data_IF_640419344722
#
_entry.id   IF_640419344722
#
_cell.length_a   1.000
_cell.length_b   1.000
_cell.length_c   1.000
_cell.angle_alpha   90.00
_cell.angle_beta   90.00
_cell.angle_gamma   90.00
#
_symmetry.space_group_name_H-M   'P 1'
#
loop_
_entity.id
_entity.type
_entity.pdbx_description
1 polymer ?
#
# COMPACT_ATOMS: atom_id res chain seq x y z
N UNK A 1 -1.84 10.55 0.28
CA UNK A 1 -1.46 8.91 0.72
C UNK A 1 -2.99 8.78 0.69
N UNK A 2 -3.21 8.07 0.22
CA UNK A 2 -4.97 7.14 0.03
C UNK A 2 -4.90 6.41 1.93
N UNK A 3 -6.11 6.52 2.38
CA UNK A 3 -6.53 6.16 3.82
C UNK A 3 -6.50 4.91 4.17
N UNK A 4 -6.09 3.82 5.32
CA UNK A 4 -5.96 2.80 5.44
C UNK A 4 -7.56 2.06 5.52
N UNK A 5 -8.67 2.58 5.68
CA UNK A 5 -9.78 2.00 5.66
C UNK A 5 -10.22 1.78 4.33
N UNK A 6 -9.30 2.26 3.12
CA UNK A 6 -9.70 2.44 1.78
C UNK A 6 -8.62 1.19 1.36
N UNK A 7 -7.04 1.11 1.83
CA UNK A 7 -6.60 -0.06 1.42
C UNK A 7 -6.56 -1.63 1.81
N UNK A 8 -7.74 -1.46 2.98
CA UNK A 8 -7.78 -2.42 3.88
C UNK A 8 -9.17 -3.62 3.04
N UNK A 9 -10.10 -2.94 2.03
CA UNK A 9 -10.85 -3.18 0.95
C UNK A 9 -10.75 -3.49 -0.25
N UNK A 10 -9.13 -2.77 -0.48
CA UNK A 10 -8.55 -2.84 -2.13
C UNK A 10 -7.66 -4.17 -1.98
N UNK A 11 -7.13 -4.46 -0.80
CA UNK A 11 -6.20 -5.81 -0.27
C UNK A 11 -7.50 -6.96 -0.48
N UNK A 12 -8.32 -6.59 0.10
CA UNK A 12 -9.31 -7.95 0.63
C UNK A 12 -9.97 -7.84 -1.02
N UNK A 13 -9.99 -7.23 -1.55
CA UNK A 13 -11.27 -7.20 -3.56
C UNK A 13 -10.08 -7.94 -3.94
N UNK A 14 -9.04 -7.53 -3.91
CA UNK A 14 -7.94 -7.95 -4.61
C UNK A 14 -7.70 -9.60 -4.32
N UNK A 15 -7.57 -9.94 -2.92
CA UNK A 15 -7.59 -11.54 -2.40
C UNK A 15 -8.42 -12.72 -2.59
N UNK A 16 -9.68 -11.47 -3.01
CA UNK A 16 -11.16 -12.61 -3.40
C UNK A 16 -11.30 -12.23 -4.99
N UNK A 17 -10.83 -11.19 -5.90
CA UNK A 17 -10.97 -11.55 -7.33
C UNK A 17 -9.56 -12.05 -8.40
N UNK A 18 -8.06 -11.75 -7.45
CA UNK A 18 -7.58 -12.13 -7.97
C UNK A 18 -7.38 -14.04 -7.77
N UNK A 19 -7.55 -14.38 -6.70
CA UNK A 19 -7.01 -15.74 -5.80
C UNK A 19 -8.44 -16.43 -5.91
N UNK A 20 -9.63 -15.86 -6.17
CA UNK A 20 -10.69 -16.26 -5.10
C UNK A 20 -10.95 -16.79 -3.75
N UNK A 21 -10.25 -16.09 -3.51
CA UNK A 21 -9.71 -17.00 -1.94
C UNK A 21 -11.34 -16.42 -1.33
N UNK A 22 -11.75 -17.79 -0.54
CA UNK A 22 -12.85 -17.93 0.72
C UNK A 22 -12.36 -18.01 2.17
N UNK A 23 -10.90 -18.36 2.23
CA UNK A 23 -10.16 -18.32 3.71
C UNK A 23 -9.32 -17.60 3.41
N UNK A 24 -9.01 -16.66 4.50
CA UNK A 24 -7.95 -15.38 4.59
C UNK A 24 -7.32 -15.73 6.15
N UNK A 25 -6.40 -15.48 6.05
CA UNK A 25 -5.89 -15.08 7.65
C UNK A 25 -4.59 -14.01 7.39
N UNK A 26 -4.70 -13.49 8.98
CA UNK A 26 -3.50 -12.29 9.03
C UNK A 26 -2.92 -12.14 10.34
N UNK A 27 -1.59 -12.04 9.50
CA UNK A 27 -0.68 -11.91 10.93
C UNK A 27 -0.12 -10.40 10.69
N UNK A 28 -0.28 -9.49 12.42
CA UNK A 28 -0.07 -8.26 12.45
C UNK A 28 0.92 -7.77 13.13
N UNK A 29 1.73 -6.58 13.58
CA UNK A 29 1.95 -5.95 14.58
C UNK A 29 1.14 -5.38 15.65
N UNK A 30 0.96 -6.28 16.60
CA UNK A 30 0.17 -5.70 17.02
C UNK A 30 0.34 -4.34 18.13
N UNK A 31 1.91 -3.76 18.30
CA UNK A 31 2.65 -3.03 18.77
C UNK A 31 2.68 -1.86 17.94
N UNK A 32 1.81 -1.08 16.76
CA UNK A 32 1.81 -0.70 15.84
C UNK A 32 0.69 -0.42 15.31
N UNK A 33 -0.08 1.04 15.53
CA UNK A 33 -1.46 1.20 15.61
C UNK A 33 -1.72 1.09 13.78
N UNK A 34 -0.66 1.32 12.87
CA UNK A 34 -0.73 0.83 11.20
C UNK A 34 -1.35 0.00 11.01
N UNK A 35 -0.17 -1.13 11.03
CA UNK A 35 -0.24 -2.82 10.85
C UNK A 35 -1.07 -3.29 11.56
N UNK A 36 -1.89 -3.05 12.80
CA UNK A 36 -3.14 -3.11 12.94
C UNK A 36 -4.59 -3.03 12.71
N UNK A 37 -4.72 -1.06 12.72
CA UNK A 37 -5.59 -0.66 12.13
C UNK A 37 -5.88 -1.16 10.64
N UNK A 38 -5.05 -1.55 9.68
CA UNK A 38 -5.13 -1.94 8.42
C UNK A 38 -5.26 -3.56 8.42
N UNK A 39 -4.86 -4.29 9.27
CA UNK A 39 -5.60 -5.70 9.85
C UNK A 39 -6.72 -5.81 10.03
N UNK A 40 -7.60 -4.81 10.87
CA UNK A 40 -8.41 -4.75 11.38
C UNK A 40 -9.53 -4.36 10.23
N UNK A 41 -9.10 -3.04 9.52
CA UNK A 41 -10.26 -3.20 8.20
C UNK A 41 -10.01 -4.57 7.08
N UNK A 42 -8.79 -4.86 7.24
CA UNK A 42 -8.99 -6.02 6.44
C UNK A 42 -10.00 -7.05 6.39
N UNK A 43 -9.98 -7.50 7.71
CA UNK A 43 -10.71 -8.53 8.06
C UNK A 43 -12.20 -7.88 8.03
N UNK A 44 -12.66 -6.65 8.40
CA UNK A 44 -14.01 -6.33 8.31
C UNK A 44 -14.48 -6.68 6.91
N UNK A 45 -13.45 -5.94 6.03
CA UNK A 45 -13.80 -6.04 4.27
C UNK A 45 -13.96 -7.61 3.92
N UNK A 46 -12.71 -8.34 4.80
CA UNK A 46 -12.96 -9.66 4.01
C UNK A 46 -14.90 -10.47 4.23
N UNK A 47 -14.61 -10.13 5.67
CA UNK A 47 -16.10 -10.57 6.32
C UNK A 47 -17.34 -10.55 5.32
N UNK A 48 -17.06 -8.86 4.68
CA UNK A 48 -18.07 -8.15 4.12
C UNK A 48 -18.38 -9.04 2.74
N UNK A 49 -17.39 -9.27 2.33
CA UNK A 49 -17.20 -10.09 0.84
C UNK A 49 -17.17 -11.41 1.14
N UNK A 50 -17.72 -11.90 1.65
CA UNK A 50 -18.13 -13.44 2.09
C UNK A 50 -17.05 -14.07 2.37
N UNK A 51 -15.71 -13.88 2.77
CA UNK A 51 -14.47 -14.41 2.94
C UNK A 51 -14.23 -14.80 4.48
N UNK A 52 -13.82 -16.18 5.05
CA UNK A 52 -13.86 -16.56 5.94
C UNK A 52 -12.34 -16.39 6.71
N UNK A 53 -12.63 -15.10 7.61
CA UNK A 53 -11.11 -15.04 8.72
C UNK A 53 -10.62 -15.98 9.19
N UNK A 54 -9.82 -17.20 8.69
CA UNK A 54 -9.79 -18.37 9.61
C UNK A 54 -8.31 -18.54 10.35
N UNK A 55 -7.76 -17.19 10.31
CA UNK A 55 -6.93 -17.35 11.62
C UNK A 55 -6.18 -15.71 11.53
N UNK A 56 -6.48 -14.96 13.38
CA UNK A 56 -6.21 -13.39 13.06
C UNK A 56 -5.14 -13.46 14.04
N UNK A 57 -3.88 -13.57 13.89
CA UNK A 57 -2.89 -13.72 14.40
C UNK A 57 -1.70 -12.54 14.96
N UNK A 58 -1.29 -12.26 15.67
CA UNK A 58 -0.52 -11.24 16.13
C UNK A 58 0.99 -11.46 16.76
N UNK A 59 1.82 -10.85 16.44
CA UNK A 59 3.49 -10.76 16.78
C UNK A 59 3.36 -9.02 17.33
N UNK A 60 4.75 -8.77 18.43
CA UNK A 60 5.27 -7.10 18.41
C UNK A 60 6.79 -7.11 17.79
N UNK A 61 6.52 -5.89 17.53
CA UNK A 61 7.74 -5.10 16.74
C UNK A 61 8.62 -5.44 17.29
N UNK A 62 10.08 -6.02 16.13
CA UNK A 62 11.03 -7.03 16.62
C UNK A 62 11.26 -7.88 16.62
N UNK A 63 10.14 -9.09 16.84
CA UNK A 63 10.02 -10.19 17.18
C UNK A 63 10.83 -10.52 15.88
N UNK A 64 11.58 -11.92 15.93
CA UNK A 64 12.19 -12.30 14.78
C UNK A 64 11.63 -14.61 14.56
N UNK A 65 10.72 -14.46 15.69
CA UNK A 65 10.35 -15.88 15.31
C UNK A 65 8.80 -15.97 15.72
N UNK A 66 8.43 -16.26 14.47
CA UNK A 66 6.53 -16.37 13.92
C UNK A 66 6.43 -17.66 13.86
N UNK A 67 7.35 -18.30 14.20
CA UNK A 67 6.95 -19.81 13.97
C UNK A 67 5.53 -20.63 14.56
N UNK A 68 5.04 -20.29 15.73
CA UNK A 68 4.04 -20.61 16.27
C UNK A 68 2.92 -19.79 15.74
N UNK A 69 2.82 -18.30 15.38
CA UNK A 69 1.63 -17.88 14.49
C UNK A 69 1.36 -18.49 13.36
N UNK A 70 2.36 -18.88 12.63
CA UNK A 70 2.78 -18.87 11.33
C UNK A 70 1.77 -20.65 10.95
N UNK A 71 2.37 -21.40 12.20
CA UNK A 71 1.81 -23.05 12.30
C UNK A 71 0.33 -23.08 12.92
N UNK A 72 -0.29 -22.01 13.95
CA UNK A 72 -1.91 -21.88 13.82
C UNK A 72 -2.27 -21.41 12.33
N UNK A 73 -1.80 -20.57 11.69
CA UNK A 73 -1.97 -19.84 10.59
C UNK A 73 -2.31 -21.39 9.62
N UNK A 74 -1.42 -21.38 9.20
CA UNK A 74 -1.29 -22.52 8.14
C UNK A 74 -1.91 -24.17 8.69
N UNK A 75 -2.63 -23.92 9.79
CA UNK A 75 -3.54 -25.40 10.39
C UNK A 75 -4.75 -24.96 10.16
N UNK A 76 -4.91 -23.94 9.59
CA UNK A 76 -6.62 -23.43 9.35
C UNK A 76 -6.65 -23.36 7.80
N UNK A 77 -5.71 -23.81 6.83
CA UNK A 77 -5.37 -23.52 5.26
C UNK A 77 -6.15 -22.58 5.34
N UNK A 78 -5.91 -21.86 5.12
CA UNK A 78 -6.10 -20.82 4.51
C UNK A 78 -5.79 -20.15 2.88
N UNK A 79 -6.61 -19.48 2.16
CA UNK A 79 -6.10 -19.29 0.38
C UNK A 79 -5.07 -18.54 0.09
N UNK A 80 -5.07 -17.04 1.15
CA UNK A 80 -4.34 -16.03 1.59
C UNK A 80 -3.84 -15.68 2.74
N UNK A 81 -2.39 -15.03 2.83
CA UNK A 81 -2.03 -14.92 4.31
C UNK A 81 -1.86 -13.29 4.24
N UNK A 82 -2.66 -12.21 4.47
CA UNK A 82 -2.15 -10.83 4.64
C UNK A 82 -1.31 -10.18 5.99
N UNK A 83 -0.41 -9.89 5.84
CA UNK A 83 0.73 -9.48 6.66
C UNK A 83 0.63 -8.02 6.19
N UNK A 84 0.39 -6.75 7.18
CA UNK A 84 0.44 -5.22 6.91
C UNK A 84 1.66 -4.56 7.37
N UNK A 85 2.56 -5.45 7.94
CA UNK A 85 3.68 -5.02 8.85
C UNK A 85 5.02 -4.15 7.45
N UNK A 86 5.42 -3.32 8.27
CA UNK A 86 6.81 -2.68 7.39
C UNK A 86 7.91 -3.81 7.30
N UNK A 87 8.33 -3.69 6.19
CA UNK A 87 9.08 -4.05 5.57
C UNK A 87 10.15 -4.82 6.29
N UNK A 88 10.82 -4.67 7.29
CA UNK A 88 11.85 -5.37 7.96
C UNK A 88 11.06 -6.64 8.81
N UNK A 89 10.06 -6.90 9.25
CA UNK A 89 9.94 -8.47 9.73
C UNK A 89 9.15 -9.54 8.74
N UNK A 90 8.92 -8.79 7.15
CA UNK A 90 8.70 -9.65 6.07
C UNK A 90 9.58 -10.72 5.43
N UNK A 91 10.87 -10.36 5.41
CA UNK A 91 11.50 -11.59 5.42
C UNK A 91 11.47 -12.68 5.92
N UNK A 92 11.68 -12.23 7.17
CA UNK A 92 11.52 -13.63 8.08
C UNK A 92 9.95 -13.91 8.13
N UNK A 93 9.13 -13.13 7.85
CA UNK A 93 7.37 -14.12 7.90
C UNK A 93 7.20 -14.91 6.96
N UNK A 94 7.42 -14.35 5.67
CA UNK A 94 7.75 -15.12 4.54
C UNK A 94 8.54 -16.29 4.50
N UNK A 95 9.77 -15.94 4.85
CA UNK A 95 10.82 -17.87 4.77
C UNK A 95 10.65 -18.42 5.90
N UNK A 96 10.02 -18.27 6.99
CA UNK A 96 9.18 -19.10 7.86
C UNK A 96 7.76 -19.63 7.52
N UNK A 97 7.03 -18.81 6.62
CA UNK A 97 5.78 -19.47 6.22
C UNK A 97 6.11 -20.37 5.13
N UNK A 98 7.32 -19.93 3.98
CA UNK A 98 7.44 -21.00 3.00
C UNK A 98 8.24 -22.10 3.85
N UNK A 99 8.97 -22.17 5.15
CA UNK A 99 9.93 -23.78 5.21
C UNK A 99 8.45 -24.52 6.32
N UNK A 100 7.63 -23.78 6.50
CA UNK A 100 6.48 -24.46 7.34
C UNK A 100 5.44 -24.86 5.99
N UNK A 101 5.80 -24.69 4.85
CA UNK A 101 4.94 -25.65 3.88
C UNK A 101 4.19 -24.74 3.17
N UNK A 102 3.69 -23.50 3.58
CA UNK A 102 2.84 -22.75 2.97
C UNK A 102 2.95 -21.87 1.83
N UNK A 103 2.29 -22.69 0.11
CA UNK A 103 2.35 -22.33 -0.79
C UNK A 103 2.05 -20.72 -1.47
N UNK A 104 0.85 -20.61 -0.86
CA UNK A 104 -0.20 -19.71 -0.75
C UNK A 104 -0.16 -18.46 -1.47
N UNK A 105 -0.69 -17.48 -1.88
CA UNK A 105 -0.01 -15.81 -2.13
C UNK A 105 0.29 -15.32 -0.08
N UNK A 106 1.05 -14.21 -0.57
CA UNK A 106 1.22 -12.96 0.99
C UNK A 106 0.53 -12.15 0.42
N UNK A 107 0.22 -11.21 1.17
CA UNK A 107 -0.22 -9.98 0.48
C UNK A 107 -0.24 -9.38 1.63
N UNK A 108 1.17 -7.97 1.02
CA UNK A 108 1.63 -6.77 1.91
C UNK A 108 0.70 -5.56 1.54
N UNK A 109 0.97 -4.37 2.61
CA UNK A 109 0.72 -3.45 2.24
C UNK A 109 1.63 -2.25 1.99
N UNK A 110 1.57 -0.87 1.66
CA UNK A 110 1.89 0.35 0.94
C UNK A 110 3.65 0.26 1.60
N UNK A 111 3.84 -0.46 2.87
CA UNK A 111 5.18 -0.21 4.19
C UNK A 111 6.03 -1.07 3.41
N UNK A 112 5.65 -1.97 1.85
CA UNK A 112 6.33 -2.99 1.38
C UNK A 112 7.27 -2.26 0.41
N UNK A 113 6.92 -1.32 -0.14
CA UNK A 113 7.45 -0.59 -1.03
C UNK A 113 9.12 -0.02 -1.24
N UNK A 114 9.48 -0.19 -0.23
CA UNK A 114 10.86 0.25 -0.49
C UNK A 114 11.91 -0.81 -0.91
N UNK A 115 13.20 -0.64 -1.55
CA UNK A 115 14.36 -1.40 -2.20
C UNK A 115 14.91 -2.13 -0.79
N UNK A 116 14.95 -1.95 0.03
CA UNK A 116 15.26 -2.70 1.40
C UNK A 116 14.53 -3.81 1.36
N UNK A 117 13.69 -4.25 1.51
CA UNK A 117 12.31 -5.23 1.00
C UNK A 117 13.01 -6.38 0.45
N UNK A 118 13.17 -5.83 -1.13
CA UNK A 118 13.76 -7.02 -2.22
C UNK A 118 15.37 -7.23 -1.64
N UNK A 119 16.11 -6.60 -1.13
CA UNK A 119 17.39 -7.03 -0.97
C UNK A 119 17.51 -7.92 0.51
N UNK A 120 16.66 -7.78 1.49
CA UNK A 120 16.06 -8.62 2.60
C UNK A 120 15.41 -10.11 1.90
N UNK A 121 14.36 -9.58 1.26
CA UNK A 121 13.37 -10.95 0.92
C UNK A 121 14.65 -11.60 -0.19
N UNK A 122 14.73 -11.05 -0.93
CA UNK A 122 14.85 -12.58 -2.26
C UNK A 122 14.16 -13.39 -3.04
N UNK A 123 14.74 -14.25 -3.18
CA UNK A 123 13.84 -15.32 -3.75
C UNK A 123 12.63 -15.26 -3.34
N UNK A 124 12.47 -15.29 -1.86
CA UNK A 124 11.67 -15.79 -1.19
C UNK A 124 10.50 -14.71 -1.08
N UNK A 125 10.05 -13.82 -1.27
CA UNK A 125 9.33 -12.56 -1.71
C UNK A 125 8.97 -12.90 -2.90
N UNK A 126 9.26 -13.34 -4.28
CA UNK A 126 9.05 -13.73 -6.08
C UNK A 126 7.52 -13.92 -6.01
N UNK A 127 7.21 -13.44 -6.79
CA UNK A 127 5.28 -13.50 -6.92
C UNK A 127 4.87 -13.08 -5.63
N UNK A 128 4.75 -12.68 -4.27
CA UNK A 128 4.31 -12.02 -3.73
C UNK A 128 3.42 -9.87 -4.36
N UNK A 129 2.72 -9.90 -3.69
CA UNK A 129 1.90 -9.06 -4.15
C UNK A 129 1.72 -7.61 -2.74
N UNK A 130 1.52 -6.23 -2.88
CA UNK A 130 0.93 -5.62 -2.25
C UNK A 130 0.42 -4.34 -2.67
N UNK A 131 -0.32 -3.69 -2.00
CA UNK A 131 -0.75 -2.34 -2.15
C UNK A 131 0.20 -1.02 -1.92
N UNK A 132 -0.15 -0.20 -2.58
CA UNK A 132 0.88 0.89 -2.46
C UNK A 132 0.37 2.36 -3.09
N UNK A 133 0.95 3.08 -3.22
CA UNK A 133 -0.03 4.63 -3.70
C UNK A 133 0.50 5.04 -5.46
N UNK A 134 1.92 4.08 -6.01
CA UNK A 134 2.08 4.50 -7.19
C UNK A 134 3.08 3.53 -7.55
N UNK A 135 3.17 3.25 -8.85
CA UNK A 135 4.34 2.35 -9.59
C UNK A 135 5.07 3.80 -10.57
N UNK A 136 6.35 3.47 -10.82
CA UNK A 136 6.93 3.87 -11.89
C UNK A 136 6.38 3.64 -13.38
N UNK A 137 6.30 2.46 -13.38
CA UNK A 137 6.13 1.76 -14.90
C UNK A 137 4.55 2.09 -15.60
N UNK A 138 3.58 2.92 -14.30
CA UNK A 138 2.86 3.47 -15.57
C UNK A 138 2.91 4.96 -15.38
N UNK A 139 3.96 5.20 -14.92
CA UNK A 139 3.80 6.91 -15.02
C UNK A 139 3.55 7.54 -16.05
N UNK A 140 2.73 8.62 -15.30
CA UNK A 140 2.30 9.90 -16.06
C UNK A 140 3.56 10.29 -16.64
N UNK A 141 2.91 11.14 -17.83
CA UNK A 141 4.56 12.65 -18.17
C UNK A 141 4.69 13.49 -16.83
N UNK A 142 3.87 13.72 -16.20
CA UNK A 142 4.02 14.58 -14.75
C UNK A 142 5.06 13.78 -13.93
N UNK A 143 4.67 12.40 -13.55
CA UNK A 143 5.56 11.65 -12.66
C UNK A 143 6.77 11.11 -13.58
N UNK A 144 7.09 11.07 -15.24
CA UNK A 144 8.06 10.79 -15.80
C UNK A 144 9.55 11.84 -15.02
N UNK A 145 8.88 13.04 -15.65
CA UNK A 145 9.59 13.99 -15.55
C UNK A 145 10.12 14.46 -14.01
N UNK A 146 9.54 13.54 -12.40
CA UNK A 146 9.86 13.98 -11.49
C UNK A 146 11.17 12.37 -11.19
N UNK A 147 10.17 11.20 -11.90
CA UNK A 147 11.84 10.14 -11.71
C UNK A 147 12.91 10.57 -12.40
N UNK A 148 12.80 11.09 -13.45
CA UNK A 148 13.92 11.30 -14.56
C UNK A 148 14.71 12.31 -13.35
N UNK A 149 14.35 13.34 -13.00
CA UNK A 149 15.18 14.70 -11.95
C UNK A 149 15.40 13.95 -10.82
N UNK A 150 14.47 13.04 -10.19
CA UNK A 150 15.20 12.32 -9.41
C UNK A 150 16.71 11.18 -9.31
N UNK A 151 16.27 10.64 -10.20
CA UNK A 151 17.48 9.80 -10.72
C UNK A 151 18.47 10.28 -11.04
N UNK A 152 18.53 11.78 -11.61
CA UNK A 152 19.27 12.35 -11.71
C UNK A 152 20.23 13.09 -10.69
N UNK A 153 19.47 13.23 -9.71
CA UNK A 153 19.97 13.85 -8.04
C UNK A 153 20.28 13.05 -7.24
N UNK A 154 19.79 11.57 -7.31
CA UNK A 154 20.20 10.50 -6.18
C UNK A 154 20.41 9.03 -6.78
N UNK A 155 20.97 8.91 -8.31
CA UNK A 155 21.43 7.82 -8.85
C UNK A 155 20.66 6.42 -8.32
N UNK A 156 18.99 6.92 -7.75
CA UNK A 156 18.22 5.99 -7.64
C UNK A 156 16.62 6.03 -8.27
N UNK A 157 15.59 5.24 -8.42
CA UNK A 157 14.56 5.85 -8.95
C UNK A 157 13.62 6.16 -7.60
N UNK A 158 12.94 7.02 -7.68
CA UNK A 158 11.86 7.45 -6.24
C UNK A 158 11.56 6.11 -6.14
N UNK A 159 11.34 5.97 -4.74
CA UNK A 159 9.70 4.80 -3.96
C UNK A 159 8.63 5.84 -3.77
N UNK A 160 7.59 5.40 -3.26
CA UNK A 160 6.52 5.97 -3.10
C UNK A 160 6.61 7.12 -1.40
N UNK A 161 7.37 7.22 -0.62
CA UNK A 161 7.31 7.94 0.47
C UNK A 161 8.26 9.49 -0.46
N UNK A 162 9.12 9.03 -1.45
CA UNK A 162 9.34 10.41 -2.56
C UNK A 162 8.26 10.91 -3.46
N UNK A 163 7.73 9.94 -3.85
CA UNK A 163 6.63 10.54 -4.47
C UNK A 163 5.81 11.15 -3.93
N UNK A 164 4.87 10.89 -2.79
CA UNK A 164 4.34 11.33 -1.66
C UNK A 164 4.57 12.75 -1.47
N UNK A 165 5.76 12.65 -1.09
CA UNK A 165 6.68 13.72 -0.17
C UNK A 165 6.23 14.98 -1.38
N UNK A 166 6.91 14.68 -2.28
CA UNK A 166 7.26 15.76 -4.12
C UNK A 166 5.43 15.99 -3.98
N UNK A 167 4.92 15.16 -4.07
CA UNK A 167 3.41 15.84 -4.09
C UNK A 167 2.53 16.74 -2.87
N UNK A 168 2.64 16.50 -1.63
CA UNK A 168 2.72 17.29 -0.75
C UNK A 168 2.93 18.63 -1.11
N UNK A 169 4.57 18.85 -1.70
CA UNK A 169 4.81 20.09 -1.02
C UNK A 169 4.44 20.96 -2.54
N UNK A 170 4.13 20.09 -3.55
CA UNK A 170 3.42 21.10 -5.32
C UNK A 170 2.25 21.54 -4.60
N UNK A 171 1.38 20.63 -3.61
CA UNK A 171 0.32 21.18 -3.37
C UNK A 171 0.15 22.56 -2.45
N UNK A 172 0.90 22.06 -1.86
CA UNK A 172 1.07 23.40 -0.66
C UNK A 172 1.96 24.82 -1.46
N UNK A 173 2.68 24.13 -2.53
CA UNK A 173 3.05 25.52 -3.55
C UNK A 173 1.87 25.88 -4.37
N UNK A 174 1.38 25.53 -4.98
CA UNK A 174 -0.08 25.24 -5.63
C UNK A 174 -1.05 26.34 -4.61
N UNK A 175 -1.18 25.83 -3.31
CA UNK A 175 -2.37 27.10 -2.77
C UNK A 175 -1.48 28.04 -2.24
N UNK A 176 -0.04 27.90 -1.87
CA UNK A 176 0.58 29.34 -1.61
C UNK A 176 0.43 30.81 -3.16
N UNK A 177 0.49 30.01 -3.82
CA UNK A 177 0.01 30.63 -5.31
C UNK A 177 -1.55 30.94 -5.24
N UNK A 178 -2.26 30.19 -4.99
CA UNK A 178 -3.43 30.65 -4.98
C UNK A 178 -4.30 31.57 -4.26
N UNK A 179 -3.59 31.22 -2.62
CA UNK A 179 -3.74 32.37 -2.00
C UNK A 179 -3.34 33.45 -1.87
N UNK A 180 -2.29 33.78 -2.94
CA UNK A 180 -1.74 35.28 -2.77
C UNK A 180 -1.19 35.68 -1.51
N UNK A 181 -0.82 35.22 -0.83
CA UNK A 181 -1.31 35.34 0.49
C UNK A 181 -0.12 34.55 1.05
N UNK A 182 0.73 34.63 2.70
CA UNK A 182 1.29 34.00 3.28
C UNK A 182 0.59 33.75 4.48
N UNK A 183 -0.44 34.32 4.81
CA UNK A 183 -1.17 33.99 5.95
C UNK A 183 -1.60 32.41 5.94
N UNK A 184 -1.97 31.97 7.69
CA UNK A 184 -2.14 30.60 7.71
C UNK A 184 -3.51 30.18 7.38
N UNK A 185 -4.42 31.10 7.28
CA UNK A 185 -5.40 31.00 7.24
C UNK A 185 -6.26 30.79 5.35
N UNK A 186 -5.43 31.37 4.72
CA UNK A 186 -5.40 31.47 3.30
C UNK A 186 -5.07 30.51 2.48
N UNK A 187 -3.65 30.14 3.08
CA UNK A 187 -2.84 29.25 2.34
C UNK A 187 -3.96 27.52 2.85
N UNK A 188 -4.21 27.71 4.08
CA UNK A 188 -5.56 26.33 3.97
C UNK A 188 -6.95 26.91 3.74
N UNK A 189 -7.08 27.62 3.39
CA UNK A 189 -8.22 27.86 2.63
C UNK A 189 -8.26 27.64 0.63
N UNK A 190 -7.40 28.12 0.74
CA UNK A 190 -6.61 27.34 -0.61
C UNK A 190 -6.12 26.37 -1.04
N UNK A 191 -5.54 25.28 -0.14
CA UNK A 191 -5.64 24.17 -0.03
C UNK A 191 -6.71 23.23 -0.27
N UNK A 192 -8.19 23.30 0.76
CA UNK A 192 -9.09 23.57 0.78
C UNK A 192 -9.84 23.23 -0.46
N UNK A 193 -9.29 23.90 -1.35
CA UNK A 193 -10.30 24.60 -2.49
C UNK A 193 -10.05 24.05 -3.82
N UNK A 194 -8.59 22.82 -3.60
CA UNK A 194 -8.08 22.15 -4.61
C UNK A 194 -9.31 20.94 -4.76
N UNK A 195 -10.00 20.81 -6.04
CA UNK A 195 -11.04 20.19 -6.27
C UNK A 195 -10.11 18.77 -7.17
N UNK A 196 -9.32 19.15 -8.01
CA UNK A 196 -8.47 17.96 -8.62
C UNK A 196 -7.00 18.47 -8.32
N UNK A 197 -6.02 17.25 -8.36
CA UNK A 197 -4.56 17.47 -7.76
C UNK A 197 -4.42 16.47 -9.45
N UNK A 198 -3.76 16.82 -10.53
CA UNK A 198 -2.83 15.72 -11.06
C UNK A 198 -1.36 15.56 -10.92
N UNK A 199 -1.05 14.81 -9.93
CA UNK A 199 0.33 14.29 -8.73
C UNK A 199 1.17 13.48 -10.14
N UNK A 200 2.00 13.26 -9.51
CA UNK A 200 3.27 12.11 -9.68
C UNK A 200 2.95 11.07 -9.43
N UNK A 201 1.92 10.94 -7.99
CA UNK A 201 1.41 9.42 -7.68
C UNK A 201 -0.15 9.48 -8.01
N UNK A 202 -0.27 10.03 -9.33
CA UNK A 202 -1.89 9.81 -10.13
C UNK A 202 -2.70 11.35 -9.65
N UNK A 203 -3.78 11.31 -9.66
CA UNK A 203 -4.84 11.82 -10.15
C UNK A 203 -5.34 12.10 -8.68
N UNK A 204 -5.97 12.70 -7.67
CA UNK A 204 -6.36 12.63 -6.70
C UNK A 204 -7.50 13.76 -6.33
N UNK A 205 -8.66 13.64 -5.61
CA UNK A 205 -9.09 15.07 -4.98
C UNK A 205 -9.36 14.70 -3.84
N UNK A 206 -10.01 15.95 -3.06
CA UNK A 206 -9.59 15.99 -1.54
C UNK A 206 -11.88 15.77 -1.11
N UNK A 207 -11.82 14.78 0.15
CA UNK A 207 -13.08 15.30 0.95
C UNK A 207 -13.20 16.41 1.54
N UNK A 208 -14.54 17.13 2.36
CA UNK A 208 -14.51 17.35 3.57
C UNK A 208 -12.94 17.55 4.46
N UNK A 209 -12.58 16.81 5.01
CA UNK A 209 -11.41 16.73 5.72
C UNK A 209 -10.82 17.26 5.49
N UNK A 210 -10.38 17.03 4.03
CA UNK A 210 -9.27 16.95 3.35
C UNK A 210 -8.59 15.71 3.12
N UNK A 211 -9.08 14.36 3.16
CA UNK A 211 -8.67 13.01 2.71
C UNK A 211 -8.74 12.95 1.39
N UNK A 212 -7.34 12.44 0.86
CA UNK A 212 -7.38 12.02 -0.57
C UNK A 212 -8.44 11.38 -0.65
N UNK A 213 -8.84 11.26 -2.22
CA UNK A 213 -10.06 10.24 -3.15
C UNK A 213 -8.65 10.10 -4.54
N UNK A 214 -7.89 8.78 -4.07
CA UNK A 214 -7.21 8.49 -5.23
C UNK A 214 -7.30 6.53 -5.52
N UNK A 215 -7.23 6.15 -6.66
CA UNK A 215 -6.77 5.10 -6.31
C UNK A 215 -5.85 4.36 -6.17
N UNK A 216 -5.79 3.49 -5.58
CA UNK A 216 -4.53 2.23 -5.02
C UNK A 216 -3.78 1.08 -6.45
N UNK A 217 -2.69 0.85 -6.53
CA UNK A 217 -1.85 0.36 -7.24
C UNK A 217 -1.83 -0.83 -6.16
N UNK A 218 -1.50 -2.24 -6.91
CA UNK A 218 -1.51 -3.39 -6.90
C UNK A 218 -0.12 -3.66 -7.50
N UNK A 219 1.16 -3.57 -6.56
CA UNK A 219 2.78 -4.42 -7.27
C UNK A 219 2.97 -5.82 -6.14
N UNK A 220 3.70 -6.24 -8.10
CA UNK A 220 4.25 -7.98 -7.87
C UNK A 220 5.69 -7.48 -7.79
N UNK A 221 5.78 -8.18 -6.79
CA UNK A 221 7.52 -8.43 -6.46
C UNK A 221 7.57 -9.86 -8.05
N UNK A 222 8.35 -9.32 -9.17
CA UNK A 222 8.68 -10.15 -9.90
C UNK A 222 10.42 -9.90 -10.69
N UNK A 223 11.23 -10.86 -10.52
CA UNK A 223 12.41 -10.64 -10.82
C UNK A 223 12.98 -9.92 -10.58
N UNK A 224 12.99 -9.81 -9.61
CA UNK A 224 13.47 -8.44 -8.15
C UNK A 224 13.59 -7.26 -8.12
N UNK A 225 12.37 -6.84 -8.81
CA UNK A 225 11.55 -5.54 -9.42
C UNK A 225 10.40 -5.57 -8.59
N UNK A 226 9.72 -4.50 -8.32
CA UNK A 226 8.71 -3.91 -7.78
C UNK A 226 7.60 -3.68 -9.83
N UNK A 227 6.84 -4.28 -9.75
CA UNK A 227 6.32 -4.42 -11.47
C UNK A 227 5.12 -3.80 -10.57
N UNK A 228 3.89 -2.75 -11.44
CA UNK A 228 2.95 -3.05 -11.65
C UNK A 228 2.04 -3.96 -12.10
N UNK A 229 1.51 -4.29 -11.30
CA UNK A 229 -0.14 -5.48 -11.75
C UNK A 229 -1.56 -5.07 -11.77
N UNK A 230 -1.95 -3.94 -11.09
CA UNK A 230 -3.19 -3.72 -11.10
C UNK A 230 -3.40 -2.62 -10.18
N UNK A 231 -4.78 -1.62 -10.84
CA UNK A 231 -5.09 -0.86 -9.61
C UNK A 231 -6.52 -0.74 -9.42
N UNK A 232 -6.68 -0.44 -8.04
CA UNK A 232 -8.01 -0.37 -7.56
C UNK A 232 -8.84 1.43 -7.41
N UNK A 233 -9.82 1.56 -7.88
CA UNK A 233 -10.00 3.00 -7.52
C UNK A 233 -11.59 2.99 -7.04
N UNK A 234 -11.61 4.13 -6.30
CA UNK A 234 -13.10 4.70 -5.56
C UNK A 234 -14.36 4.71 -6.39
N UNK A 235 -15.37 3.89 -6.52
CA UNK A 235 -16.38 4.12 -7.37
C UNK A 235 -16.42 5.79 -7.92
N UNK A 236 -16.58 5.51 -9.04
CA UNK A 236 -16.87 7.15 -9.82
C UNK A 236 -15.44 7.64 -9.99
N UNK A 237 -13.95 6.88 -9.26
CA UNK A 237 -13.02 7.59 -9.57
C UNK A 237 -12.02 7.15 -10.98
N UNK A 238 -11.08 7.90 -11.45
CA UNK A 238 -11.54 9.31 -11.66
C UNK A 238 -12.75 9.72 -12.52
N UNK A 239 -12.99 11.16 -12.48
CA UNK A 239 -14.57 11.27 -12.46
C UNK A 239 -14.06 11.03 -14.45
N UNK A 240 -15.56 10.54 -14.39
CA UNK A 240 -15.84 10.16 -15.90
C UNK A 240 -15.63 11.34 -17.08
N UNK A 241 -15.79 12.68 -16.39
CA UNK A 241 -15.62 13.89 -17.70
C UNK A 241 -14.53 14.75 -17.40
N UNK A 242 -13.48 14.19 -17.59
CA UNK A 242 -12.31 14.71 -17.53
C UNK A 242 -11.83 14.94 -19.25
#
# INVERSE_FOLDING_TARGET
AFLDPFQGPVVAGFAASEFGATKVAVLYDVASDYPKGLAENFRDAAEELGMDVVAFESFTTGDTDFSSQLTNIIAQSPDVIFTPQYYNEVPLIVQQARDLGFEGPILGSDSWGTPDLLALCGDACEGLFFSTHYAPDIATEVAQTFINAYEELYGAKPDDVAALTYDSFQLLFRAIEDAQSLERADIRDALANIDLYEGVTGAMSFDEQGDPTKCAVIIQIHEGAFTYYDSACPAGFPPEDM
#
